data_IF_936446806803
#
_entry.id   IF_936446806803
#
_cell.length_a   1.000
_cell.length_b   1.000
_cell.length_c   1.000
_cell.angle_alpha   90.00
_cell.angle_beta   90.00
_cell.angle_gamma   90.00
#
_symmetry.space_group_name_H-M   'P 1'
#
loop_
_entity.id
_entity.type
_entity.pdbx_description
1 polymer ?
#
# COMPACT_ATOMS: atom_id res chain seq x y z
N UNK A 1 -1.40 20.93 50.19
CA UNK A 1 -1.66 20.06 49.13
C UNK A 1 -1.91 20.23 47.22
N UNK A 2 -2.96 21.06 47.04
CA UNK A 2 -3.07 21.94 45.99
C UNK A 2 -2.06 22.04 45.32
N UNK A 3 -0.90 23.28 45.68
CA UNK A 3 0.35 23.82 45.42
C UNK A 3 0.88 22.55 44.74
N UNK A 4 1.52 21.46 45.83
CA UNK A 4 2.09 20.57 44.96
C UNK A 4 1.66 19.42 44.12
N UNK A 5 0.49 19.61 43.70
CA UNK A 5 -0.40 19.11 43.27
C UNK A 5 -0.24 19.57 41.59
N UNK A 6 -0.21 21.24 41.75
CA UNK A 6 -0.75 21.74 39.86
C UNK A 6 1.06 21.57 39.70
N UNK A 7 1.92 21.75 40.95
CA UNK A 7 3.24 21.90 40.19
C UNK A 7 3.84 20.40 39.45
N UNK A 8 3.24 19.62 40.06
CA UNK A 8 3.55 17.81 39.90
C UNK A 8 2.68 17.91 38.06
N UNK A 9 1.53 17.77 38.35
CA UNK A 9 0.19 18.73 36.85
C UNK A 9 1.54 19.37 35.90
N UNK A 10 2.05 20.70 36.10
CA UNK A 10 2.72 21.56 35.28
C UNK A 10 3.63 20.37 34.95
N UNK A 11 4.79 20.08 35.88
CA UNK A 11 5.96 18.81 35.17
C UNK A 11 5.56 17.96 34.37
N UNK A 12 4.15 17.12 34.03
CA UNK A 12 3.57 15.92 33.44
C UNK A 12 3.25 16.75 32.25
N UNK A 13 2.73 17.69 32.09
CA UNK A 13 1.91 18.51 31.28
C UNK A 13 3.48 18.74 30.30
N UNK A 14 4.93 19.55 30.90
CA UNK A 14 5.68 19.74 30.23
C UNK A 14 6.83 18.96 29.70
N UNK A 15 6.39 17.62 30.31
CA UNK A 15 7.47 15.90 29.56
C UNK A 15 6.75 16.00 28.35
N UNK A 16 5.15 15.98 28.49
CA UNK A 16 4.35 15.72 27.34
C UNK A 16 5.05 16.43 26.27
N UNK A 17 4.85 17.49 26.63
CA UNK A 17 5.32 18.37 25.24
C UNK A 17 6.32 18.09 25.07
N UNK A 18 7.53 18.11 25.88
CA UNK A 18 8.90 17.95 25.62
C UNK A 18 9.22 16.84 24.95
N UNK A 19 8.30 15.61 25.24
CA UNK A 19 8.34 14.00 24.61
C UNK A 19 7.91 14.08 22.87
N UNK A 20 6.83 15.32 22.73
CA UNK A 20 6.16 15.20 21.69
C UNK A 20 7.13 16.44 20.63
N UNK A 21 7.98 16.88 21.09
CA UNK A 21 8.15 17.71 20.25
C UNK A 21 9.94 17.10 19.67
N UNK A 22 10.45 16.11 20.79
CA UNK A 22 11.43 14.97 20.62
C UNK A 22 11.04 13.78 19.30
N UNK A 23 10.05 13.68 19.57
CA UNK A 23 9.14 12.48 18.66
C UNK A 23 9.44 13.25 17.64
N UNK A 24 8.72 14.41 17.28
CA UNK A 24 8.71 15.01 16.23
C UNK A 24 10.05 15.51 15.17
N UNK A 25 10.81 16.07 16.44
CA UNK A 25 12.07 15.78 15.34
C UNK A 25 13.06 14.88 14.85
N UNK A 26 13.01 13.48 15.81
CA UNK A 26 12.99 12.45 15.43
C UNK A 26 12.41 12.23 14.25
N UNK A 27 11.41 12.09 14.14
CA UNK A 27 10.74 11.76 12.49
C UNK A 27 10.76 12.62 11.30
N UNK A 28 11.21 13.90 11.56
CA UNK A 28 11.23 14.81 10.41
C UNK A 28 12.86 14.81 10.10
N UNK A 29 13.73 14.83 11.02
CA UNK A 29 15.25 14.09 10.63
C UNK A 29 15.77 12.72 10.08
N UNK A 30 14.76 11.86 10.50
CA UNK A 30 14.82 10.07 10.11
C UNK A 30 14.12 10.48 8.65
N UNK A 31 13.49 11.16 8.47
CA UNK A 31 12.67 11.33 7.23
C UNK A 31 13.79 12.01 6.11
N UNK A 32 14.11 13.26 6.46
CA UNK A 32 15.04 13.80 6.03
C UNK A 32 16.33 13.16 5.42
N UNK A 33 16.69 12.62 6.50
CA UNK A 33 18.49 11.40 6.18
C UNK A 33 17.92 10.76 5.21
N UNK A 34 16.65 9.97 5.41
CA UNK A 34 16.70 8.93 4.15
C UNK A 34 16.08 9.04 3.07
N UNK A 35 15.22 10.46 2.62
CA UNK A 35 14.65 10.62 1.41
C UNK A 35 15.96 11.31 0.89
N UNK A 36 16.91 11.70 1.36
CA UNK A 36 18.30 12.25 0.55
C UNK A 36 19.29 11.03 -0.08
N UNK A 37 19.00 10.02 0.62
CA UNK A 37 19.49 8.76 0.52
C UNK A 37 19.07 8.23 -0.87
N UNK A 38 17.62 8.33 -0.52
CA UNK A 38 16.47 7.20 -1.47
C UNK A 38 15.76 8.21 -2.00
N UNK A 39 15.69 8.43 -3.24
CA UNK A 39 14.56 9.05 -3.78
C UNK A 39 13.09 7.99 -4.30
N UNK A 40 12.60 8.39 -4.91
CA UNK A 40 11.64 7.80 -5.53
C UNK A 40 11.99 7.56 -7.13
N UNK A 41 12.04 6.39 -7.28
CA UNK A 41 12.28 5.69 -8.98
C UNK A 41 11.15 5.66 -9.97
N UNK A 42 11.21 6.58 -10.74
CA UNK A 42 9.87 6.17 -11.99
C UNK A 42 10.80 5.35 -13.15
N UNK A 43 10.67 4.80 -13.94
CA UNK A 43 11.43 3.94 -14.61
C UNK A 43 11.02 4.35 -16.17
N UNK A 44 11.52 4.04 -17.27
CA UNK A 44 11.01 3.84 -18.58
C UNK A 44 9.22 3.59 -18.45
N UNK A 45 8.71 3.83 -19.72
CA UNK A 45 7.47 3.10 -20.00
C UNK A 45 7.99 2.27 -20.85
N UNK A 46 7.45 0.87 -20.09
CA UNK A 46 7.82 -0.37 -20.79
C UNK A 46 6.55 -1.27 -21.21
N UNK A 47 6.71 -2.39 -22.24
CA UNK A 47 5.58 -2.85 -22.82
C UNK A 47 5.61 -4.30 -21.74
N UNK A 48 4.62 -5.02 -21.99
CA UNK A 48 4.41 -6.48 -21.07
C UNK A 48 3.32 -7.07 -21.31
N UNK A 49 3.01 -8.29 -21.40
CA UNK A 49 2.08 -9.07 -19.99
C UNK A 49 1.15 -8.47 -19.14
N UNK A 50 0.10 -7.69 -19.17
CA UNK A 50 -0.82 -7.07 -17.71
C UNK A 50 -1.77 -8.01 -17.36
N UNK A 51 -1.65 -8.89 -16.25
CA UNK A 51 -3.18 -9.54 -16.07
C UNK A 51 -3.82 -9.22 -14.59
N UNK A 52 -4.98 -8.40 -14.36
CA UNK A 52 -5.77 -7.86 -13.09
C UNK A 52 -6.01 -8.90 -12.34
N UNK A 53 -5.72 -9.09 -11.15
CA UNK A 53 -6.31 -10.18 -10.51
C UNK A 53 -7.13 -8.70 -8.90
N UNK A 54 -8.80 -8.66 -9.25
CA UNK A 54 -9.32 -7.85 -8.06
C UNK A 54 -10.10 -8.57 -6.97
N UNK A 55 -9.46 -10.35 -6.95
CA UNK A 55 -9.82 -11.36 -5.91
C UNK A 55 -8.77 -11.72 -5.79
N UNK A 56 -8.89 -12.43 -4.03
CA UNK A 56 -7.46 -12.81 -3.46
C UNK A 56 -7.12 -14.52 -3.96
N UNK A 57 -8.79 -15.11 -4.42
CA UNK A 57 -8.68 -16.46 -5.20
C UNK A 57 -7.53 -17.30 -6.10
N UNK A 58 -8.16 -15.69 -7.27
CA UNK A 58 -7.95 -15.91 -9.05
C UNK A 58 -6.03 -15.36 -8.42
N UNK A 59 -5.76 -14.34 -7.69
CA UNK A 59 -4.36 -13.90 -7.57
C UNK A 59 -3.87 -15.06 -6.78
N UNK A 60 -4.04 -15.88 -5.82
CA UNK A 60 -3.24 -16.91 -4.92
C UNK A 60 -2.70 -18.24 -5.76
N UNK A 61 -3.93 -18.76 -6.96
CA UNK A 61 -4.30 -19.65 -7.67
C UNK A 61 -2.80 -19.04 -8.52
N UNK A 62 -3.28 -18.09 -9.47
CA UNK A 62 -1.98 -17.72 -10.26
C UNK A 62 -0.40 -17.68 -9.82
N UNK A 63 -0.26 -17.01 -8.65
CA UNK A 63 0.88 -16.42 -7.53
C UNK A 63 1.32 -18.22 -7.64
N UNK A 64 1.01 -19.31 -7.19
CA UNK A 64 1.22 -20.39 -6.39
C UNK A 64 1.89 -21.14 -8.04
N UNK A 65 0.89 -21.23 -8.63
CA UNK A 65 1.36 -21.80 -9.91
C UNK A 65 2.48 -21.41 -10.57
N UNK A 66 3.01 -19.99 -10.52
CA UNK A 66 4.40 -19.00 -10.96
C UNK A 66 5.11 -19.82 -9.84
N UNK A 67 4.92 -19.94 -8.64
CA UNK A 67 6.30 -20.31 -7.64
C UNK A 67 6.24 -22.13 -7.84
N UNK A 68 5.37 -22.74 -8.48
CA UNK A 68 5.69 -24.20 -8.86
C UNK A 68 6.28 -24.32 -10.16
N UNK A 69 5.78 -23.53 -10.58
CA UNK A 69 6.80 -23.79 -11.93
C UNK A 69 8.41 -22.76 -12.15
N UNK A 70 8.48 -22.19 -11.45
CA UNK A 70 10.14 -21.48 -11.01
C UNK A 70 10.90 -22.51 -11.11
N UNK A 71 12.13 -22.45 -11.64
CA UNK A 71 13.06 -23.15 -12.38
C UNK A 71 14.20 -22.11 -11.27
N UNK A 72 14.45 -21.01 -11.91
CA UNK A 72 16.01 -20.49 -10.95
C UNK A 72 16.21 -19.78 -9.92
N UNK A 73 14.75 -18.61 -9.71
CA UNK A 73 14.77 -18.56 -8.25
C UNK A 73 13.66 -17.80 -8.28
N UNK A 74 13.25 -17.39 -6.63
CA UNK A 74 11.71 -16.96 -6.59
C UNK A 74 12.14 -15.73 -5.29
N UNK A 75 11.78 -14.54 -5.50
CA UNK A 75 12.13 -13.35 -4.59
C UNK A 75 10.67 -12.90 -4.01
N UNK A 76 10.67 -12.79 -2.61
CA UNK A 76 8.78 -12.07 -2.30
C UNK A 76 8.92 -11.21 -1.54
N UNK A 77 8.58 -10.02 -1.31
CA UNK A 77 7.86 -9.04 -0.31
C UNK A 77 7.08 -9.38 0.16
N UNK A 78 6.08 -9.56 1.43
CA UNK A 78 4.77 -9.57 1.78
C UNK A 78 4.84 -8.28 3.09
N UNK A 79 3.67 -7.20 3.37
CA UNK A 79 3.99 -6.32 4.37
C UNK A 79 3.29 -7.43 5.74
N UNK A 80 2.44 -7.66 5.14
CA UNK A 80 1.71 -8.92 6.29
C UNK A 80 1.85 -10.66 6.01
N UNK A 81 2.02 -11.45 6.33
CA UNK A 81 1.62 -12.70 6.12
C UNK A 81 1.28 -13.24 7.85
N UNK A 82 -0.34 -14.21 7.68
CA UNK A 82 -0.75 -14.52 8.51
C UNK A 82 -0.34 -15.51 9.31
N UNK A 83 -0.62 -16.49 10.33
CA UNK A 83 -0.40 -17.49 11.23
C UNK A 83 -1.84 -18.27 10.58
N UNK A 84 -2.20 -18.95 9.80
CA UNK A 84 -3.21 -19.13 9.11
C UNK A 84 -2.83 -20.68 7.98
N UNK A 85 -3.78 -21.61 7.66
CA UNK A 85 -3.77 -22.67 6.90
C UNK A 85 -3.23 -22.17 5.60
N UNK A 86 -3.46 -21.05 5.08
CA UNK A 86 -3.57 -20.67 3.36
C UNK A 86 -1.60 -19.78 3.36
N UNK A 87 -1.26 -19.35 4.75
CA UNK A 87 -0.33 -18.92 4.65
C UNK A 87 1.22 -19.55 4.71
N UNK A 88 0.33 -20.62 5.83
CA UNK A 88 1.41 -22.06 5.87
C UNK A 88 1.78 -22.93 4.59
N UNK A 89 0.39 -22.99 3.96
CA UNK A 89 0.56 -23.57 2.52
C UNK A 89 1.76 -23.28 1.50
N UNK A 90 1.59 -21.50 1.42
CA UNK A 90 2.75 -20.64 1.03
C UNK A 90 3.56 -20.88 1.26
N UNK A 91 4.04 -20.90 2.49
CA UNK A 91 5.59 -20.89 2.96
C UNK A 91 6.01 -22.58 2.83
N UNK A 92 5.19 -23.15 2.62
CA UNK A 92 5.72 -24.92 2.38
C UNK A 92 5.80 -24.93 1.18
N UNK A 93 5.67 -24.18 0.15
CA UNK A 93 5.55 -24.08 -1.14
C UNK A 93 6.70 -23.58 -1.60
N UNK A 94 7.31 -22.62 -0.72
CA UNK A 94 8.88 -22.26 -0.29
C UNK A 94 9.37 -22.90 -0.24
N UNK A 95 9.34 -23.46 0.99
CA UNK A 95 10.25 -24.22 1.40
C UNK A 95 10.85 -25.77 0.49
N UNK A 96 9.65 -26.21 -0.37
CA UNK A 96 9.69 -27.48 -1.31
C UNK A 96 10.93 -26.64 -2.63
N UNK A 97 10.43 -25.50 -2.95
CA UNK A 97 11.49 -25.40 -4.11
C UNK A 97 12.66 -24.75 -3.37
N UNK A 98 12.76 -24.24 -2.30
CA UNK A 98 14.32 -24.23 -2.25
C UNK A 98 14.87 -25.76 -1.45
N UNK A 99 14.57 -26.43 -1.09
CA UNK A 99 15.37 -27.78 -1.14
C UNK A 99 15.34 -28.42 -2.37
N UNK A 100 14.45 -28.26 -3.49
CA UNK A 100 14.86 -28.60 -4.43
C UNK A 100 15.90 -27.64 -5.64
N UNK A 101 16.65 -26.98 -4.99
CA UNK A 101 17.51 -26.13 -5.07
C UNK A 101 17.41 -24.91 -6.06
N UNK A 102 16.06 -23.98 -6.15
CA UNK A 102 15.36 -23.21 -6.22
C UNK A 102 16.08 -22.12 -5.40
N UNK A 103 16.52 -20.78 -5.85
CA UNK A 103 16.80 -19.59 -4.97
C UNK A 103 15.77 -18.94 -4.40
N UNK A 104 16.04 -18.72 -2.85
CA UNK A 104 14.45 -18.31 -2.70
C UNK A 104 15.16 -17.77 -1.23
N UNK A 105 14.24 -16.06 -1.96
CA UNK A 105 14.60 -14.93 -0.56
C UNK A 105 13.08 -14.48 0.09
N UNK A 106 12.88 -14.62 1.13
CA UNK A 106 11.27 -13.85 1.57
C UNK A 106 11.66 -12.87 2.32
N UNK A 107 11.11 -11.83 2.16
CA UNK A 107 11.42 -10.68 3.27
C UNK A 107 9.87 -10.15 3.52
N UNK A 108 9.40 -9.91 4.93
CA UNK A 108 8.28 -9.63 5.59
C UNK A 108 8.70 -8.71 6.60
N UNK A 109 7.60 -7.26 6.04
CA UNK A 109 7.81 -6.09 7.73
C UNK A 109 7.66 -6.61 8.60
N UNK A 110 8.54 -6.22 9.90
CA UNK A 110 8.69 -6.10 10.89
C UNK A 110 7.69 -6.26 12.14
N UNK A 111 6.68 -5.47 11.19
CA UNK A 111 5.37 -5.00 12.10
C UNK A 111 4.53 -6.01 11.43
N UNK A 112 4.38 -5.83 10.64
CA UNK A 112 3.12 -6.34 9.51
C UNK A 112 4.15 -7.76 9.59
N UNK A 113 4.90 -8.83 9.95
CA UNK A 113 5.24 -9.73 9.85
C UNK A 113 5.42 -10.66 11.28
N UNK A 114 4.83 -9.71 12.44
CA UNK A 114 4.79 -10.06 13.96
C UNK A 114 4.07 -11.80 14.02
N UNK A 115 3.58 -11.85 13.39
CA UNK A 115 3.20 -13.60 13.45
C UNK A 115 3.65 -14.60 13.22
N UNK A 116 4.89 -13.90 11.82
CA UNK A 116 5.90 -14.80 11.99
C UNK A 116 6.86 -15.56 12.92
N UNK A 117 6.87 -16.58 13.70
CA UNK A 117 7.35 -16.53 14.81
C UNK A 117 9.01 -17.41 14.87
N UNK A 118 9.49 -17.67 15.71
CA UNK A 118 11.10 -17.82 15.50
C UNK A 118 11.05 -19.61 14.74
N UNK A 119 10.03 -20.54 14.83
CA UNK A 119 9.95 -21.79 14.55
C UNK A 119 9.65 -21.76 13.71
N UNK A 120 8.77 -20.94 12.88
CA UNK A 120 8.87 -21.05 11.64
C UNK A 120 9.61 -20.34 10.75
N UNK A 121 10.47 -19.24 10.90
CA UNK A 121 12.03 -18.82 10.45
C UNK A 121 12.95 -19.44 10.76
N UNK A 122 12.55 -20.45 11.60
CA UNK A 122 13.97 -21.81 11.57
C UNK A 122 13.52 -22.75 10.65
N UNK A 123 12.41 -23.60 10.30
CA UNK A 123 12.20 -24.09 9.33
C UNK A 123 12.00 -23.42 7.80
N UNK A 124 11.66 -22.37 7.64
CA UNK A 124 12.37 -21.83 6.29
C UNK A 124 13.67 -22.01 6.50
N UNK A 125 14.85 -21.34 7.22
CA UNK A 125 16.17 -21.77 6.85
C UNK A 125 16.78 -22.67 7.21
N UNK A 126 16.25 -23.91 7.44
CA UNK A 126 16.70 -24.99 7.56
C UNK A 126 16.39 -26.32 6.11
N UNK A 127 15.53 -25.40 5.03
CA UNK A 127 14.67 -25.92 3.93
C UNK A 127 15.84 -25.12 2.67
N UNK A 128 16.37 -24.09 3.24
CA UNK A 128 17.43 -23.08 2.16
C UNK A 128 16.31 -21.76 1.94
N UNK A 129 15.78 -21.25 2.59
CA UNK A 129 15.11 -20.43 2.28
C UNK A 129 15.96 -19.21 2.95
N UNK A 130 16.19 -18.07 2.39
CA UNK A 130 16.65 -17.00 3.23
C UNK A 130 15.48 -16.23 3.66
N UNK A 131 15.59 -15.59 4.80
CA UNK A 131 14.54 -15.15 5.55
C UNK A 131 15.43 -13.60 6.37
N UNK A 132 14.46 -12.92 5.74
CA UNK A 132 14.30 -11.26 6.51
C UNK A 132 13.15 -10.73 6.94
N UNK A 133 13.69 -9.69 7.77
CA UNK A 133 12.61 -9.09 8.59
C UNK A 133 13.07 -7.58 8.02
N UNK A 134 12.03 -7.25 7.26
CA UNK A 134 12.16 -5.40 6.43
C UNK A 134 12.15 -4.64 7.10
N UNK A 135 12.71 -2.78 7.55
CA UNK A 135 12.60 -2.05 8.15
C UNK A 135 12.83 -2.33 9.79
N UNK A 136 14.31 -3.01 10.00
CA UNK A 136 14.39 -3.19 11.44
C UNK A 136 14.44 -2.08 12.32
N UNK A 137 14.09 -1.75 13.32
CA UNK A 137 14.16 -0.91 14.21
C UNK A 137 15.24 -0.82 14.73
N UNK A 138 16.11 0.82 14.81
CA UNK A 138 17.44 1.13 15.09
C UNK A 138 17.83 2.14 15.96
N UNK A 139 18.98 1.94 16.01
CA UNK A 139 19.24 3.84 17.48
C UNK A 139 19.52 4.98 17.13
N UNK A 140 19.59 4.96 15.70
CA UNK A 140 19.47 6.42 15.11
C UNK A 140 18.03 6.62 14.75
N UNK A 141 17.30 7.67 15.06
CA UNK A 141 15.77 7.94 14.79
C UNK A 141 15.05 6.66 15.12
N UNK A 142 15.23 6.28 15.87
CA UNK A 142 14.05 5.36 16.72
C UNK A 142 12.96 5.28 16.62
N UNK A 143 12.15 6.21 16.53
CA UNK A 143 10.80 6.45 16.20
C UNK A 143 10.14 6.52 15.01
N UNK A 144 11.38 7.43 14.16
CA UNK A 144 10.85 7.37 13.05
C UNK A 144 11.08 6.21 12.09
N UNK A 145 12.29 5.41 12.38
CA UNK A 145 12.49 3.61 11.91
C UNK A 145 11.25 2.73 12.29
N UNK A 146 10.69 3.05 13.51
CA UNK A 146 9.81 2.25 14.09
C UNK A 146 8.00 2.29 13.06
N UNK A 147 8.24 3.91 12.23
CA UNK A 147 7.09 4.26 11.93
C UNK A 147 7.34 3.79 10.56
N UNK A 148 8.50 4.30 9.64
CA UNK A 148 8.86 3.79 8.81
C UNK A 148 8.86 2.36 8.47
N UNK A 149 7.75 1.92 7.59
CA UNK A 149 7.61 0.59 6.95
C UNK A 149 7.66 0.34 5.41
N UNK A 150 8.12 -0.99 4.93
CA UNK A 150 8.22 -1.69 3.99
C UNK A 150 6.54 -2.12 3.21
N UNK A 151 5.82 -1.40 2.79
CA UNK A 151 4.41 -1.97 2.43
C UNK A 151 4.76 -2.05 1.38
N UNK A 152 5.53 -2.58 0.26
CA UNK A 152 5.15 -3.03 -0.85
C UNK A 152 4.82 -4.32 -1.14
N UNK A 153 3.82 -4.66 -2.22
CA UNK A 153 3.87 -6.58 -1.86
C UNK A 153 4.36 -6.60 -3.23
N UNK A 154 5.53 -7.50 -3.31
CA UNK A 154 6.27 -7.84 -4.51
C UNK A 154 6.71 -9.45 -4.46
N UNK A 155 6.36 -9.83 -5.57
CA UNK A 155 6.53 -11.32 -5.77
C UNK A 155 7.49 -11.40 -7.43
N UNK A 156 8.41 -11.62 -7.38
CA UNK A 156 9.69 -12.13 -8.40
C UNK A 156 9.57 -13.55 -8.96
N UNK A 157 9.58 -14.07 -9.89
CA UNK A 157 9.75 -15.53 -10.04
C UNK A 157 10.50 -15.33 -11.66
N UNK A 158 11.78 -16.25 -11.49
CA UNK A 158 13.08 -15.60 -12.51
C UNK A 158 13.21 -14.73 -13.13
N UNK A 159 12.72 -13.61 -12.85
CA UNK A 159 12.76 -12.25 -13.14
C UNK A 159 12.30 -12.16 -14.47
N UNK A 160 11.46 -13.08 -14.80
CA UNK A 160 10.43 -12.88 -16.07
C UNK A 160 9.09 -12.45 -15.95
N UNK A 161 8.35 -12.86 -14.23
CA UNK A 161 7.41 -12.43 -13.81
C UNK A 161 7.53 -11.98 -12.30
N UNK A 162 6.56 -10.72 -12.60
CA UNK A 162 6.74 -10.07 -11.50
C UNK A 162 4.83 -10.14 -10.63
N UNK A 163 4.50 -9.75 -9.50
CA UNK A 163 3.24 -9.37 -8.88
C UNK A 163 3.58 -8.17 -8.13
N UNK A 164 2.83 -7.23 -8.32
CA UNK A 164 2.38 -5.96 -7.21
C UNK A 164 1.01 -5.55 -7.31
N UNK A 165 0.55 -5.02 -5.89
CA UNK A 165 -0.55 -4.47 -5.31
C UNK A 165 -0.64 -4.62 -4.48
N UNK A 166 -2.07 -4.75 -3.62
CA UNK A 166 -2.81 -4.09 -2.20
C UNK A 166 -2.91 -5.78 -1.50
N UNK A 167 -2.94 -6.88 -2.30
CA UNK A 167 -2.90 -8.04 -1.43
C UNK A 167 -1.56 -8.58 -0.48
N UNK A 168 -2.14 -8.80 0.69
CA UNK A 168 -1.16 -9.73 1.44
C UNK A 168 -1.12 -11.07 1.19
N UNK A 169 -0.74 -11.65 2.21
CA UNK A 169 -0.79 -13.52 2.65
C UNK A 169 -1.69 -13.80 3.33
N UNK A 170 -2.87 -14.62 3.48
CA UNK A 170 -3.60 -14.82 4.70
C UNK A 170 -5.32 -15.20 4.08
N UNK A 171 -5.48 -15.92 5.16
CA UNK A 171 -7.09 -16.11 4.93
C UNK A 171 -8.44 -15.33 4.12
N UNK A 172 -7.62 -13.97 5.32
CA UNK A 172 -8.78 -12.65 5.12
C UNK A 172 -8.55 -11.99 3.77
N UNK A 173 -8.08 -12.68 2.91
CA UNK A 173 -7.61 -11.90 1.60
C UNK A 173 -8.25 -13.00 0.93
N UNK A 174 -8.61 -14.13 1.16
CA UNK A 174 -9.74 -14.71 0.46
C UNK A 174 -11.54 -14.63 0.58
N UNK A 175 -11.56 -13.52 1.99
CA UNK A 175 -12.90 -13.45 2.05
C UNK A 175 -13.47 -14.39 3.25
N UNK A 176 -12.58 -15.45 3.93
CA UNK A 176 -12.37 -15.86 4.70
C UNK A 176 -12.78 -15.80 5.89
N UNK A 177 -12.42 -14.73 6.54
CA UNK A 177 -12.46 -14.21 8.01
C UNK A 177 -13.77 -13.22 7.99
N UNK A 178 -14.42 -14.02 9.23
CA UNK A 178 -15.86 -13.28 9.15
C UNK A 178 -16.29 -11.84 9.43
N UNK A 179 -15.36 -11.29 10.30
CA UNK A 179 -14.58 -10.02 10.64
C UNK A 179 -14.71 -8.57 9.56
N UNK A 180 -14.43 -9.42 8.28
CA UNK A 180 -14.42 -8.18 6.64
C UNK A 180 -15.37 -9.42 5.97
N UNK A 181 -15.90 -10.37 5.88
CA UNK A 181 -16.43 -10.61 5.08
C UNK A 181 -15.52 -11.14 3.53
N UNK A 182 -15.97 -10.18 2.15
CA UNK A 182 -15.64 -10.59 1.13
C UNK A 182 -14.81 -9.65 1.14
N UNK A 183 -13.56 -9.85 0.83
CA UNK A 183 -12.15 -9.10 0.74
C UNK A 183 -11.77 -8.61 -0.60
N UNK A 184 -11.97 -7.16 -0.67
CA UNK A 184 -11.72 -6.75 -2.52
C UNK A 184 -10.50 -5.83 -2.36
N UNK A 185 -9.77 -5.94 -3.33
CA UNK A 185 -8.41 -5.60 -3.84
C UNK A 185 -7.78 -5.57 -5.07
N UNK A 186 -7.20 -5.02 -5.54
CA UNK A 186 -6.44 -4.87 -6.69
C UNK A 186 -5.12 -5.33 -7.19
N UNK A 187 -4.65 -6.63 -7.75
CA UNK A 187 -2.89 -6.81 -8.17
C UNK A 187 -2.81 -7.21 -9.39
N UNK A 188 -1.62 -6.36 -9.99
CA UNK A 188 -1.03 -6.77 -11.09
C UNK A 188 0.04 -7.97 -10.68
N UNK A 189 -0.32 -8.74 -12.16
CA UNK A 189 0.67 -9.78 -12.91
C UNK A 189 1.29 -8.99 -13.94
N UNK A 190 2.46 -9.26 -14.15
CA UNK A 190 3.48 -7.99 -14.66
C UNK A 190 4.38 -9.76 -15.43
N UNK A 191 4.28 -9.63 -16.99
CA UNK A 191 4.94 -10.30 -17.76
C UNK A 191 6.06 -9.47 -18.51
N UNK A 192 7.26 -9.63 -18.76
CA UNK A 192 8.31 -8.81 -19.71
C UNK A 192 8.93 -7.72 -19.34
N UNK A 193 9.36 -6.51 -19.58
CA UNK A 193 10.44 -6.03 -19.05
C UNK A 193 10.78 -5.41 -17.72
N UNK A 194 9.75 -4.65 -17.30
CA UNK A 194 9.48 -4.34 -16.47
C UNK A 194 9.52 -5.23 -15.07
N UNK A 195 9.80 -6.46 -15.19
CA UNK A 195 9.70 -7.45 -14.28
C UNK A 195 11.08 -7.32 -13.31
N UNK A 196 12.46 -6.75 -14.50
CA UNK A 196 13.36 -6.98 -13.95
C UNK A 196 13.75 -5.20 -12.80
N UNK A 197 12.73 -4.44 -13.27
CA UNK A 197 12.84 -3.12 -12.44
C UNK A 197 12.23 -3.79 -10.74
N UNK A 198 11.08 -4.74 -10.62
CA UNK A 198 10.75 -5.06 -9.57
C UNK A 198 11.62 -5.74 -8.98
N UNK A 199 12.65 -6.60 -9.39
CA UNK A 199 13.70 -7.56 -8.83
C UNK A 199 14.57 -6.29 -8.37
N UNK A 200 15.09 -5.35 -8.98
CA UNK A 200 16.25 -4.46 -8.89
C UNK A 200 15.22 -4.10 -7.50
N UNK A 201 13.93 -3.69 -7.27
CA UNK A 201 13.94 -2.55 -5.85
C UNK A 201 13.64 -3.65 -4.96
N UNK A 202 13.31 -5.30 -5.31
CA UNK A 202 13.62 -6.12 -3.98
C UNK A 202 14.74 -6.29 -3.46
N UNK A 203 15.96 -6.27 -4.35
CA UNK A 203 17.26 -6.78 -3.82
C UNK A 203 17.88 -5.43 -3.56
N UNK A 204 17.41 -4.26 -3.62
CA UNK A 204 18.09 -2.70 -3.12
C UNK A 204 17.39 -2.64 -1.35
N UNK A 205 16.22 -3.33 -1.35
CA UNK A 205 15.37 -2.94 -0.04
C UNK A 205 15.56 -4.43 0.18
N UNK A 206 16.59 -5.51 0.30
CA UNK A 206 16.88 -6.72 1.06
C UNK A 206 18.59 -6.22 1.58
N UNK A 207 19.38 -5.56 0.16
CA UNK A 207 20.40 -5.01 0.84
C UNK A 207 20.70 -3.92 2.14
N UNK A 208 19.33 -3.09 2.04
CA UNK A 208 19.54 -2.40 3.22
C UNK A 208 19.03 -3.18 4.39
N UNK A 209 18.20 -3.71 4.08
CA UNK A 209 17.52 -5.01 5.05
C UNK A 209 19.10 -6.20 6.25
N UNK A 210 19.20 -6.69 4.90
CA UNK A 210 20.62 -7.45 5.72
C UNK A 210 22.13 -6.56 5.65
N UNK A 211 22.55 -5.78 4.59
CA UNK A 211 23.90 -5.62 4.38
C UNK A 211 24.42 -6.46 3.29
N UNK A 212 23.43 -7.54 2.67
CA UNK A 212 24.14 -8.21 1.40
C UNK A 212 23.53 -7.71 0.15
N UNK A 213 24.74 -7.53 -0.70
CA UNK A 213 24.27 -6.83 -1.95
C UNK A 213 24.13 -8.46 -2.97
N UNK A 214 23.42 -8.67 -3.60
CA UNK A 214 22.92 -9.47 -4.68
C UNK A 214 23.03 -8.40 -5.98
N UNK A 215 23.28 -9.19 -6.85
CA UNK A 215 22.72 -8.06 -8.52
C UNK A 215 21.95 -9.07 -8.81
N UNK A 216 21.01 -8.38 -9.66
CA UNK A 216 19.87 -8.78 -10.53
C UNK A 216 20.78 -9.96 -11.63
N UNK A 217 19.72 -10.79 -11.91
CA UNK A 217 20.26 -11.52 -12.87
C UNK A 217 19.54 -10.70 -14.26
N UNK A 218 20.76 -10.98 -15.04
CA UNK A 218 20.36 -10.32 -16.51
C UNK A 218 19.40 -11.26 -17.24
N UNK A 219 18.42 -10.75 -17.59
CA UNK A 219 17.42 -11.29 -18.22
C UNK A 219 17.41 -10.51 -19.81
N UNK A 220 17.12 -11.98 -20.83
CA UNK A 220 16.80 -10.68 -22.03
C UNK A 220 15.62 -10.57 -22.39
N UNK A 221 14.90 -8.81 -22.68
CA UNK A 221 13.64 -8.63 -22.88
C UNK A 221 12.71 -9.83 -23.86
N UNK A 222 11.73 -10.14 -22.94
CA UNK A 222 10.56 -10.94 -23.62
C UNK A 222 9.62 -10.89 -24.56
N UNK A 223 9.57 -9.57 -24.46
CA UNK A 223 8.65 -8.73 -25.58
C UNK A 223 9.27 -7.15 -25.63
N UNK A 224 8.60 -6.68 -26.59
CA UNK A 224 9.11 -4.87 -26.92
C UNK A 224 7.43 -4.75 -27.87
N UNK A 225 6.45 -5.72 -27.67
CA UNK A 225 4.96 -5.48 -27.62
C UNK A 225 4.30 -5.86 -26.75
N UNK A 226 2.91 -5.32 -26.19
CA UNK A 226 2.19 -5.55 -25.56
C UNK A 226 1.45 -4.16 -25.16
N UNK A 227 1.23 -4.64 -23.60
CA UNK A 227 0.36 -3.46 -22.60
C UNK A 227 1.51 -2.42 -21.95
N UNK A 228 1.37 -0.88 -22.31
CA UNK A 228 2.31 -0.11 -21.75
C UNK A 228 2.13 0.27 -20.55
N UNK A 229 2.74 0.16 -19.84
CA UNK A 229 2.64 1.02 -18.36
C UNK A 229 4.38 1.40 -18.48
N UNK A 230 4.00 1.63 -16.99
CA UNK A 230 5.33 2.77 -15.97
C UNK A 230 5.26 2.33 -14.68
N UNK A 231 6.34 1.63 -14.28
CA UNK A 231 6.77 1.76 -12.55
C UNK A 231 7.31 2.64 -11.61
N UNK A 232 6.59 2.43 -10.31
CA UNK A 232 6.66 3.94 -9.65
C UNK A 232 7.22 2.99 -8.05
N UNK A 233 8.06 3.17 -7.54
CA UNK A 233 9.47 2.75 -6.02
C UNK A 233 9.46 4.28 -5.12
N UNK A 234 7.98 4.45 -4.46
CA UNK A 234 8.69 5.42 -3.06
C UNK A 234 9.11 4.54 -2.23
N UNK A 235 10.08 5.99 -1.69
CA UNK A 235 10.74 5.38 -0.43
C UNK A 235 10.60 6.24 0.64
N UNK A 236 9.58 6.03 1.33
CA UNK A 236 9.57 6.88 2.43
C UNK A 236 9.13 8.38 1.80
N UNK A 237 8.05 8.55 0.99
CA UNK A 237 7.45 9.77 1.11
C UNK A 237 7.36 10.03 -0.33
N UNK A 238 7.50 11.04 -1.30
CA UNK A 238 7.71 11.75 -2.41
C UNK A 238 5.86 11.02 -3.25
N UNK A 239 5.58 9.89 -3.03
CA UNK A 239 4.19 9.79 -3.89
C UNK A 239 3.07 10.91 -3.56
N UNK A 240 3.14 11.86 -2.48
CA UNK A 240 2.32 12.80 -2.87
C UNK A 240 2.75 13.45 -3.83
N UNK A 241 4.04 14.26 -4.22
CA UNK A 241 3.77 15.18 -5.74
C UNK A 241 3.48 14.40 -7.03
N UNK A 242 3.49 12.81 -7.01
CA UNK A 242 3.14 12.42 -8.23
C UNK A 242 1.62 11.94 -8.22
N UNK A 243 0.64 11.45 -7.17
CA UNK A 243 -0.28 11.68 -6.83
C UNK A 243 -0.67 13.39 -7.21
N UNK A 244 -0.11 14.49 -6.99
CA UNK A 244 -0.75 15.66 -6.98
C UNK A 244 -0.53 16.05 -8.55
N UNK A 245 -0.13 15.24 -9.09
CA UNK A 245 0.77 15.95 -10.75
C UNK A 245 -0.79 14.68 -11.55
N UNK A 246 -0.91 13.46 -11.07
CA UNK A 246 -2.10 12.83 -11.93
C UNK A 246 -3.18 13.52 -11.49
N UNK A 247 -3.33 14.04 -10.39
CA UNK A 247 -4.82 14.47 -10.35
C UNK A 247 -4.74 15.73 -10.94
N UNK A 248 -3.60 16.94 -11.39
CA UNK A 248 -3.74 17.64 -12.35
C UNK A 248 -4.08 17.25 -13.46
N UNK A 249 -3.26 15.90 -13.93
CA UNK A 249 -3.48 15.96 -15.52
C UNK A 249 -5.15 15.73 -15.90
N UNK A 250 -6.22 15.46 -15.04
CA UNK A 250 -7.14 15.04 -14.93
C UNK A 250 -7.94 16.14 -16.08
N UNK A 251 -9.04 15.64 -16.99
CA UNK A 251 -9.62 16.79 -17.54
C UNK A 251 -10.90 16.80 -17.92
N UNK A 252 -11.48 15.27 -17.63
CA UNK A 252 -12.78 14.74 -17.40
C UNK A 252 -13.07 13.80 -16.80
N UNK A 253 -12.54 12.95 -16.21
CA UNK A 253 -13.01 12.53 -14.79
C UNK A 253 -11.63 11.87 -14.46
N UNK A 254 -11.90 11.84 -12.78
CA UNK A 254 -11.11 11.04 -11.99
C UNK A 254 -11.75 10.48 -11.22
N UNK A 255 -11.31 8.59 -10.62
CA UNK A 255 -11.62 8.32 -10.01
C UNK A 255 -10.62 8.10 -9.26
N UNK A 256 -10.91 7.72 -7.55
CA UNK A 256 -9.81 7.22 -6.52
C UNK A 256 -10.76 6.48 -5.44
N UNK A 257 -10.41 5.44 -5.81
CA UNK A 257 -10.36 4.57 -4.91
C UNK A 257 -9.40 3.85 -3.86
N UNK A 258 -9.83 3.34 -2.61
CA UNK A 258 -8.82 3.68 -1.14
C UNK A 258 -9.48 3.39 0.07
N UNK A 259 -8.69 1.73 0.64
CA UNK A 259 -9.21 2.09 1.94
C UNK A 259 -9.60 3.08 2.76
N UNK A 260 -8.48 3.88 2.80
CA UNK A 260 -8.21 5.49 3.62
C UNK A 260 -7.66 5.98 2.86
N UNK A 261 -9.24 7.11 2.98
CA UNK A 261 -8.65 8.80 2.21
C UNK A 261 -8.58 9.41 3.83
N UNK A 262 -7.33 9.90 3.78
CA UNK A 262 -6.93 10.97 4.43
C UNK A 262 -6.08 11.81 3.65
N UNK A 263 -6.29 12.32 2.67
CA UNK A 263 -5.47 13.33 1.65
C UNK A 263 -5.31 14.95 2.58
N UNK A 264 -3.79 15.42 2.48
CA UNK A 264 -3.42 16.43 2.72
C UNK A 264 -4.55 17.81 2.24
N UNK A 265 -4.38 18.96 2.89
CA UNK A 265 -4.69 20.40 1.73
C UNK A 265 -4.17 20.18 0.62
N UNK A 266 -3.52 20.54 0.19
CA UNK A 266 -2.99 20.85 -1.07
C UNK A 266 -3.76 19.61 -2.21
N UNK A 267 -3.91 18.02 -2.07
CA UNK A 267 -4.45 17.26 -2.48
C UNK A 267 -5.96 17.42 -2.33
N UNK A 268 -6.34 17.89 -1.38
CA UNK A 268 -7.60 18.52 -1.30
C UNK A 268 -8.38 19.89 -2.11
N UNK A 269 -7.48 20.82 -1.71
CA UNK A 269 -7.22 21.53 -2.99
C UNK A 269 -7.08 21.19 -4.23
N UNK A 270 -6.25 20.66 -4.69
CA UNK A 270 -6.79 20.33 -6.22
C UNK A 270 -8.18 19.16 -6.50
N UNK A 271 -8.09 18.52 -6.03
CA UNK A 271 -9.51 17.99 -6.44
C UNK A 271 -10.49 18.69 -6.04
N UNK A 272 -10.94 19.67 -5.42
CA UNK A 272 -11.83 20.53 -5.57
C UNK A 272 -11.31 21.34 -7.17
N UNK A 273 -10.43 21.96 -6.98
CA UNK A 273 -9.94 22.39 -8.75
C UNK A 273 -10.31 21.52 -9.70
N UNK A 274 -9.84 20.39 -9.80
CA UNK A 274 -10.53 19.91 -10.92
C UNK A 274 -11.85 19.74 -11.12
N UNK A 275 -12.88 19.50 -9.69
CA UNK A 275 -14.13 19.19 -10.11
C UNK A 275 -14.73 20.94 -9.92
N UNK A 276 -14.32 22.27 -9.77
CA UNK A 276 -14.69 23.36 -10.50
C UNK A 276 -14.40 23.44 -11.77
N UNK A 277 -13.22 22.80 -12.17
CA UNK A 277 -12.73 22.60 -13.80
C UNK A 277 -13.97 21.70 -14.71
N UNK A 278 -14.59 21.52 -14.12
CA UNK A 278 -15.58 20.47 -14.76
C UNK A 278 -14.94 18.65 -14.68
N UNK A 279 -13.97 18.43 -14.61
CA UNK A 279 -13.77 17.12 -14.12
C UNK A 279 -14.78 16.20 -13.34
N UNK A 280 -14.89 14.92 -13.43
CA UNK A 280 -16.49 14.26 -12.76
C UNK A 280 -15.11 13.52 -11.67
N UNK A 281 -15.43 14.00 -10.56
CA UNK A 281 -14.28 13.65 -9.74
C UNK A 281 -15.15 12.32 -8.94
N UNK A 282 -14.55 11.44 -8.97
CA UNK A 282 -15.54 10.15 -7.66
C UNK A 282 -14.40 9.89 -6.60
N UNK A 283 -14.87 9.09 -5.35
CA UNK A 283 -14.12 8.65 -4.71
C UNK A 283 -14.85 7.77 -3.78
N UNK A 284 -14.73 6.37 -3.93
CA UNK A 284 -14.56 4.49 -3.92
C UNK A 284 -13.80 4.21 -2.44
N UNK A 285 -14.68 4.45 -1.25
CA UNK A 285 -13.96 3.77 0.20
C UNK A 285 -14.57 2.51 0.94
N UNK A 286 -14.28 2.12 1.86
CA UNK A 286 -15.19 1.30 2.55
C UNK A 286 -16.54 2.06 3.70
N UNK A 287 -17.29 1.35 3.33
CA UNK A 287 -18.14 1.56 4.31
C UNK A 287 -17.67 1.00 5.92
N UNK A 288 -17.22 0.00 6.11
CA UNK A 288 -16.58 0.18 7.48
C UNK A 288 -15.34 -0.56 7.09
N UNK A 289 -14.55 0.28 8.06
CA UNK A 289 -12.84 0.33 8.08
C UNK A 289 -12.55 -1.30 9.32
N UNK A 290 -11.52 -1.55 8.97
CA UNK A 290 -10.69 -2.67 9.88
C UNK A 290 -9.50 -1.87 10.76
N UNK A 291 -9.57 -0.42 10.79
CA UNK A 291 -8.81 0.29 11.55
C UNK A 291 -9.53 1.76 11.96
N UNK A 292 -10.21 1.69 13.18
CA UNK A 292 -11.12 2.69 13.34
C UNK A 292 -10.69 3.59 13.91
N UNK A 293 -9.55 3.86 13.78
CA UNK A 293 -8.81 5.50 13.82
C UNK A 293 -8.96 6.05 12.89
N UNK A 294 -9.04 5.56 11.31
CA UNK A 294 -8.79 6.25 10.39
C UNK A 294 -9.91 6.28 9.23
N UNK A 295 -10.74 5.92 10.52
CA UNK A 295 -12.31 6.80 9.74
C UNK A 295 -12.73 8.37 10.10
N UNK A 296 -12.46 8.65 11.67
CA UNK A 296 -12.94 9.56 12.00
C UNK A 296 -12.12 10.86 11.03
N UNK A 297 -10.67 10.70 10.73
CA UNK A 297 -10.37 11.53 10.14
C UNK A 297 -10.47 12.30 9.04
N UNK A 298 -11.26 11.05 8.18
CA UNK A 298 -11.80 11.28 6.63
C UNK A 298 -12.74 11.95 6.93
N UNK A 299 -13.60 12.13 7.60
CA UNK A 299 -15.13 12.58 7.95
C UNK A 299 -15.15 14.22 7.36
N UNK A 300 -14.53 15.11 7.62
CA UNK A 300 -14.50 16.72 7.29
C UNK A 300 -13.60 16.45 6.09
N UNK A 301 -12.86 16.24 5.29
CA UNK A 301 -12.35 15.67 4.32
C UNK A 301 -13.45 15.29 3.00
N UNK A 302 -14.21 14.18 3.43
CA UNK A 302 -15.27 13.33 2.54
C UNK A 302 -16.31 14.58 2.10
N UNK A 303 -16.65 15.49 3.79
CA UNK A 303 -18.08 16.18 3.49
C UNK A 303 -17.47 17.54 3.14
N UNK A 304 -16.36 17.94 3.33
CA UNK A 304 -15.91 19.06 2.52
C UNK A 304 -15.76 19.38 0.58
N UNK A 305 -15.57 17.32 0.32
CA UNK A 305 -15.55 17.42 -0.76
C UNK A 305 -16.94 16.90 -1.75
N UNK A 306 -18.02 16.24 -0.75
CA UNK A 306 -19.45 16.10 -0.98
C UNK A 306 -20.02 17.29 -1.30
N UNK A 307 -19.72 18.34 -0.61
CA UNK A 307 -20.45 20.20 -0.65
C UNK A 307 -19.75 20.94 -2.06
N UNK A 308 -18.28 19.68 -2.49
CA UNK A 308 -18.19 20.94 -3.58
C UNK A 308 -18.29 20.07 -4.60
N UNK A 309 -19.31 19.04 -5.04
CA UNK A 309 -19.54 18.27 -5.47
C UNK A 309 -18.76 17.19 -6.36
N UNK A 310 -18.31 16.21 -5.62
CA UNK A 310 -17.51 15.11 -5.48
C UNK A 310 -18.52 14.28 -5.22
N UNK A 311 -18.53 13.48 -6.20
CA UNK A 311 -19.54 11.91 -5.38
C UNK A 311 -18.65 10.73 -5.05
N UNK A 312 -19.05 10.47 -3.59
CA UNK A 312 -18.34 9.68 -2.84
C UNK A 312 -19.36 8.58 -2.56
N UNK A 313 -18.84 6.91 -2.94
CA UNK A 313 -19.24 5.71 -3.05
C UNK A 313 -18.39 4.40 -1.66
N UNK A 314 -19.90 4.57 -0.58
CA UNK A 314 -19.33 3.55 0.46
C UNK A 314 -19.36 2.53 0.04
N UNK A 315 -18.66 1.15 -0.25
CA UNK A 315 -18.78 0.15 -0.50
C UNK A 315 -19.05 -0.70 0.38
N UNK A 316 -20.46 -1.68 0.14
CA UNK A 316 -20.92 -2.42 1.06
C UNK A 316 -20.85 -3.89 1.19
N UNK A 317 -20.14 -4.88 0.08
CA UNK A 317 -20.50 -6.24 -0.05
C UNK A 317 -19.25 -6.61 0.82
N UNK A 318 -19.00 -6.50 1.58
CA UNK A 318 -17.51 -6.68 2.31
C UNK A 318 -16.54 -5.35 2.56
N UNK A 319 -15.06 -5.77 2.80
CA UNK A 319 -14.09 -4.75 2.77
C UNK A 319 -13.46 -4.15 1.71
N UNK A 320 -13.27 -2.87 0.86
CA UNK A 320 -12.42 -2.57 0.53
C UNK A 320 -11.23 -2.36 0.67
N UNK A 321 -10.35 -2.94 0.03
CA UNK A 321 -9.18 -2.57 0.25
C UNK A 321 -8.43 -2.23 -1.49
N UNK A 322 -8.49 -2.07 -2.16
CA UNK A 322 -8.60 -1.13 -3.48
C UNK A 322 -7.33 0.02 -3.46
N UNK A 323 -6.49 0.24 -4.29
CA UNK A 323 -6.12 1.60 -4.45
C UNK A 323 -5.52 1.25 -5.36
N UNK A 324 -6.90 1.63 -6.12
CA UNK A 324 -6.97 2.55 -7.53
C UNK A 324 -7.17 4.00 -7.76
N UNK A 325 -6.82 4.40 -8.99
CA UNK A 325 -7.33 5.90 -9.53
C UNK A 325 -7.21 5.53 -11.19
N UNK A 326 -8.00 5.82 -11.99
CA UNK A 326 -8.53 5.94 -13.54
C UNK A 326 -8.31 7.80 -13.66
N UNK A 327 -8.23 7.83 -14.53
CA UNK A 327 -8.08 9.45 -15.21
C UNK A 327 -8.56 9.23 -16.67
N UNK A 328 -9.52 10.29 -16.99
CA UNK A 328 -9.84 10.13 -18.26
C UNK A 328 -10.54 8.99 -18.85
N UNK A 329 -10.04 7.77 -18.61
CA UNK A 329 -9.76 6.34 -19.32
C UNK A 329 -8.87 6.38 -19.99
N UNK A 330 -7.50 6.80 -19.83
CA UNK A 330 -6.51 7.18 -20.53
C UNK A 330 -5.67 6.69 -19.94
N UNK A 331 -5.67 6.61 -18.33
CA UNK A 331 -4.41 6.32 -17.52
C UNK A 331 -5.38 5.26 -16.43
N UNK A 332 -4.46 4.34 -15.73
CA UNK A 332 -4.83 3.49 -15.04
C UNK A 332 -3.77 3.78 -13.53
N UNK A 333 -4.05 3.87 -12.81
CA UNK A 333 -2.83 3.01 -11.36
C UNK A 333 -3.46 2.43 -10.48
N UNK A 334 -2.65 1.07 -10.48
CA UNK A 334 -2.77 -0.20 -9.53
C UNK A 334 -1.39 0.00 -8.37
N UNK A 335 -2.08 0.34 -6.92
CA UNK A 335 -0.48 0.88 -6.07
C UNK A 335 -0.80 -0.06 -4.52
N UNK A 336 0.55 0.27 -4.26
CA UNK A 336 0.61 -0.82 -2.43
C UNK A 336 -0.24 0.65 -1.78
N UNK A 337 -0.16 2.41 -2.17
CA UNK A 337 -0.20 2.78 -1.27
C UNK A 337 -1.77 3.78 -1.00
N UNK A 338 -1.94 3.76 0.23
CA UNK A 338 -2.82 4.28 0.36
C UNK A 338 -3.29 5.92 0.24
N UNK A 339 -4.54 6.45 0.52
CA UNK A 339 -4.31 7.69 0.22
C UNK A 339 -4.49 8.27 1.67
N UNK A 340 -3.24 8.11 2.44
CA UNK A 340 -3.31 8.83 3.72
C UNK A 340 -1.69 8.72 4.20
N UNK A 341 -1.36 9.76 5.29
CA UNK A 341 -0.12 10.28 5.60
C UNK A 341 1.02 9.08 5.90
N UNK A 342 0.52 7.91 6.28
CA UNK A 342 1.45 7.15 6.03
C UNK A 342 2.06 6.67 4.56
N UNK A 343 1.46 6.47 3.79
CA UNK A 343 1.88 6.21 2.54
C UNK A 343 2.40 7.58 1.79
N UNK A 344 2.09 8.47 2.53
CA UNK A 344 2.71 9.76 1.61
C UNK A 344 4.41 9.97 1.94
N UNK A 345 4.28 9.63 3.43
CA UNK A 345 5.42 9.84 3.92
C UNK A 345 6.64 9.40 4.66
N UNK A 346 5.69 7.94 4.79
CA UNK A 346 6.18 7.03 6.32
C UNK A 346 6.57 5.81 5.57
N UNK A 347 5.67 5.38 4.48
CA UNK A 347 5.73 4.05 3.63
C UNK A 347 6.71 3.86 2.61
N UNK A 348 7.30 2.82 2.58
CA UNK A 348 7.89 2.62 0.89
C UNK A 348 6.69 1.74 -0.09
N UNK A 349 6.08 2.54 -0.53
CA UNK A 349 5.49 2.05 -1.48
C UNK A 349 5.93 1.42 -3.05
N UNK A 350 4.77 0.78 -3.99
CA UNK A 350 4.83 0.53 -5.69
C UNK A 350 3.90 0.52 -6.13
N UNK A 351 4.09 0.88 -7.45
CA UNK A 351 2.47 1.13 -7.94
C UNK A 351 3.35 1.11 -9.73
N UNK A 352 1.98 0.82 -10.21
CA UNK A 352 2.16 0.44 -11.95
C UNK A 352 1.07 1.35 -12.29
N UNK A 353 1.47 1.96 -13.27
CA UNK A 353 0.41 3.56 -14.09
C UNK A 353 0.65 2.18 -15.70
N UNK A 354 -0.77 2.13 -15.52
CA UNK A 354 -1.28 1.79 -17.01
C UNK A 354 -1.95 2.72 -17.74
N UNK A 355 -1.34 2.45 -19.68
CA UNK A 355 -1.51 2.93 -20.42
C UNK A 355 -2.20 2.13 -21.56
N UNK A 356 -2.45 0.93 -21.26
CA UNK A 356 -2.93 0.64 -22.36
C UNK A 356 -4.67 0.28 -22.39
N UNK A 357 -4.93 0.80 -23.61
CA UNK A 357 -6.88 1.03 -23.32
C UNK A 357 -7.33 -0.58 -23.12
N UNK A 358 -6.89 -1.43 -23.52
CA UNK A 358 -7.72 -2.71 -22.74
C UNK A 358 -7.76 -3.70 -21.71
N UNK A 359 -6.64 -2.60 -20.49
CA UNK A 359 -5.87 -3.13 -19.21
C UNK A 359 -6.77 -2.20 -18.69
N UNK A 360 -7.22 -0.70 -18.97
CA UNK A 360 -7.96 0.21 -18.36
C UNK A 360 -9.48 0.22 -18.34
N UNK A 361 -9.96 -0.53 -19.72
CA UNK A 361 -11.37 -0.99 -19.85
C UNK A 361 -11.89 -2.08 -18.64
N UNK A 362 -10.74 -2.93 -18.45
CA UNK A 362 -11.11 -4.07 -17.22
C UNK A 362 -10.71 -3.27 -15.74
N UNK A 363 -10.00 -2.61 -15.61
CA UNK A 363 -10.43 -1.93 -14.17
C UNK A 363 -11.03 -1.51 -14.32
N UNK A 364 -11.77 -0.31 -14.96
CA UNK A 364 -12.88 0.66 -15.04
C UNK A 364 -13.93 -0.41 -15.05
N UNK A 365 -14.42 -0.97 -15.76
CA UNK A 365 -15.45 -2.51 -15.72
C UNK A 365 -15.63 -3.27 -14.06
N UNK A 366 -14.12 -3.12 -13.52
CA UNK A 366 -14.22 -3.67 -12.56
C UNK A 366 -14.75 -2.80 -11.42
N UNK A 367 -14.16 -1.57 -11.06
CA UNK A 367 -14.34 0.02 -10.10
C UNK A 367 -16.06 0.37 -10.49
N UNK A 368 -16.44 0.38 -12.21
CA UNK A 368 -17.75 0.52 -11.81
C UNK A 368 -18.97 -0.90 -11.01
N UNK A 369 -18.20 -2.20 -11.64
CA UNK A 369 -19.01 -3.25 -10.58
C UNK A 369 -19.30 -2.85 -9.34
N UNK A 370 -17.77 -2.67 -8.69
CA UNK A 370 -17.41 -1.69 -6.89
C UNK A 370 -18.29 -0.41 -6.43
N UNK A 371 -18.58 0.16 -7.94
CA UNK A 371 -19.89 1.42 -7.43
C UNK A 371 -21.06 1.01 -7.65
N UNK A 372 -21.48 -0.14 -8.22
CA UNK A 372 -22.91 -0.92 -8.06
C UNK A 372 -23.00 -1.11 -6.51
N UNK A 373 -21.94 -2.04 -6.34
CA UNK A 373 -21.91 -2.63 -4.43
C UNK A 373 -21.70 -1.62 -3.90
N UNK A 374 -22.32 -0.29 -4.00
CA UNK A 374 -21.86 0.35 -2.72
C UNK A 374 -23.24 1.62 -2.82
N UNK A 375 -23.38 2.27 -1.76
CA UNK A 375 -24.16 3.54 -1.27
C UNK A 375 -23.48 4.91 -1.31
N UNK A 376 -24.16 5.32 -2.21
CA UNK A 376 -23.81 6.67 -2.65
C UNK A 376 -23.79 8.08 -0.60
N UNK A 377 -22.77 7.97 -0.48
CA UNK A 377 -22.49 9.03 0.50
C UNK A 377 -23.40 10.40 0.30
N UNK A 378 -24.36 10.77 0.71
CA UNK A 378 -25.27 12.25 1.11
C UNK A 378 -25.38 12.55 3.16
N UNK A 379 -26.25 13.87 3.18
CA UNK A 379 -25.69 14.33 4.11
C UNK A 379 -26.92 13.92 5.34
N UNK A 380 -27.54 12.72 4.83
CA UNK A 380 -28.55 11.90 6.04
C UNK A 380 -27.31 10.87 6.39
N UNK A 381 -26.29 10.57 5.56
CA UNK A 381 -25.09 9.27 6.16
C UNK A 381 -24.18 9.82 7.32
N UNK A 382 -24.29 11.17 6.41
CA UNK A 382 -23.18 12.19 7.35
C UNK A 382 -23.87 12.59 8.83
N UNK A 383 -24.77 12.63 8.74
CA UNK A 383 -25.73 12.62 9.96
C UNK A 383 -25.80 11.53 11.28
N UNK A 384 -25.70 10.83 10.20
CA UNK A 384 -25.86 9.41 11.13
C UNK A 384 -24.83 8.64 11.57
N UNK A 385 -23.46 9.79 11.95
CA UNK A 385 -22.45 9.39 12.46
C UNK A 385 -22.39 9.46 14.01
N UNK A 386 -21.90 8.90 14.54
CA UNK A 386 -21.99 8.88 16.03
C UNK A 386 -21.18 9.94 16.98
N UNK A 387 -22.19 10.64 17.92
CA UNK A 387 -21.34 11.55 18.31
C UNK A 387 -19.99 11.49 18.58
N UNK A 388 -19.25 10.80 19.34
CA UNK A 388 -18.37 10.20 19.88
C UNK A 388 -17.32 10.27 18.64
N UNK A 389 -17.49 9.71 17.41
CA UNK A 389 -16.81 9.66 16.03
C UNK A 389 -16.80 11.20 15.58
N UNK A 390 -17.68 11.93 15.54
CA UNK A 390 -17.69 13.59 15.28
C UNK A 390 -16.63 14.23 16.52
N UNK A 391 -16.05 13.63 17.96
CA UNK A 391 -15.53 14.55 18.48
C UNK A 391 -14.10 14.27 18.20
N UNK A 392 -13.47 13.38 17.63
CA UNK A 392 -12.45 12.79 16.79
C UNK A 392 -12.06 13.33 16.13
N UNK A 393 -13.29 14.26 15.18
CA UNK A 393 -13.19 15.10 13.65
C UNK A 393 -12.40 16.26 13.69
N UNK A 394 -12.63 17.11 15.44
CA UNK A 394 -11.91 17.98 15.72
C UNK A 394 -10.24 17.78 15.99
N UNK A 395 -9.34 16.67 16.12
CA UNK A 395 -8.40 16.28 16.08
C UNK A 395 -7.40 16.67 15.19
N UNK A 396 -6.51 17.40 15.79
CA UNK A 396 -5.36 18.72 14.80
C UNK A 396 -4.74 17.20 13.97
N UNK A 397 -4.56 17.47 12.76
CA UNK A 397 -3.77 17.01 11.67
C UNK A 397 -2.34 16.08 11.37
N UNK A 398 -1.82 16.72 12.56
CA UNK A 398 -0.61 15.66 13.18
C UNK A 398 -0.41 14.75 14.05
N UNK A 399 -1.82 14.76 14.72
CA UNK A 399 -1.84 13.42 15.57
C UNK A 399 -2.19 12.39 14.21
N UNK A 400 -2.94 12.76 13.24
CA UNK A 400 -3.21 11.44 12.55
C UNK A 400 -1.58 11.19 11.47
N UNK A 401 -0.96 11.91 11.22
CA UNK A 401 0.53 11.84 10.99
C UNK A 401 1.16 10.05 11.03
N UNK A 402 0.76 9.88 12.34
CA UNK A 402 1.48 8.47 12.72
C UNK A 402 0.34 7.31 12.49
N UNK A 403 -0.84 7.32 12.02
CA UNK A 403 -1.81 6.03 12.84
C UNK A 403 -2.11 6.19 11.28
#
# INVERSE_FOLDING_TARGET
>A
MLKKMMIVFGVCISLVICTFFILQWDVKNGYKEYTNEHGMIKTPVYHGDLTLFPEGDSLYKSLFQDIKEAQDYIYIHFFIIRDDPVSLNFLSLLQKKAKNGTDVMLSVDRIGGKEINRKIINRLEASGVHFTFSRKTGITHPFYKMNHRNHRKLAIIDGKVSYLGGFNMGEEYLGQDKRFGYWRDYHMRIAGEGAYEVEEQFLKDWEEDTGQKKLPKKHQPLRTDGSEYQLFFSTGGEWEKELLTLIRSAKKQLVIATPYFIPNNEMMDALIVARKNGVKVEILVPDHTDAWFTKPPSYPKTEKLLNSGVDIYLYTKGFFHGKVMLIDGETANISTANWDPRSFYLNDEASCLIYDTEVIKTITAEIEEDKKNSRKLNEAIIKEIPSWERSFMKTPEWIYYYF
#
